data_IF_237663090748
#
_entry.id   IF_237663090748
#
_cell.length_a   1.000
_cell.length_b   1.000
_cell.length_c   1.000
_cell.angle_alpha   90.00
_cell.angle_beta   90.00
_cell.angle_gamma   90.00
#
_symmetry.space_group_name_H-M   'P 1'
#
loop_
_entity.id
_entity.type
_entity.pdbx_description
1 polymer ?
#
# COMPACT_ATOMS: atom_id res chain seq x y z
N UNK A 1 -16.19 -4.25 -16.63
CA UNK A 1 -15.69 -2.87 -15.66
C UNK A 1 -14.77 -2.60 -15.36
N UNK A 2 -14.34 -1.20 -15.21
CA UNK A 2 -13.19 -0.59 -14.94
C UNK A 2 -12.97 -0.39 -13.74
N UNK A 3 -11.71 -0.37 -12.95
CA UNK A 3 -11.62 0.19 -11.82
C UNK A 3 -10.09 0.66 -11.52
N UNK A 4 -10.02 1.03 -10.50
CA UNK A 4 -8.40 1.82 -10.35
C UNK A 4 -8.13 1.35 -8.27
N UNK A 5 -7.00 0.88 -8.88
CA UNK A 5 -6.08 0.67 -7.16
C UNK A 5 -5.15 2.07 -6.95
N UNK A 6 -5.63 2.13 -5.49
CA UNK A 6 -4.76 3.83 -4.98
C UNK A 6 -3.98 3.36 -3.79
N UNK A 7 -2.82 4.00 -3.52
CA UNK A 7 -2.10 4.32 -2.51
C UNK A 7 -2.97 4.83 -1.35
N UNK A 8 -3.49 4.64 -0.20
CA UNK A 8 -4.74 5.44 0.64
C UNK A 8 -3.66 6.52 0.84
N UNK A 9 -2.76 6.77 1.07
CA UNK A 9 -1.81 8.10 1.80
C UNK A 9 -1.63 8.94 0.57
N UNK A 10 -0.69 8.44 0.25
CA UNK A 10 -0.10 9.49 -1.04
C UNK A 10 -1.35 9.78 -2.55
N UNK A 11 -2.44 8.46 -2.76
CA UNK A 11 -3.42 9.06 -3.71
C UNK A 11 -2.72 8.22 -5.40
N UNK A 12 -1.44 7.73 -4.95
CA UNK A 12 -0.47 7.26 -6.49
C UNK A 12 -1.34 5.97 -6.63
N UNK A 13 -1.32 5.87 -8.09
CA UNK A 13 -1.36 4.37 -8.81
C UNK A 13 -0.68 3.11 -7.97
N UNK A 14 -0.97 2.36 -7.86
CA UNK A 14 -0.28 1.02 -7.67
C UNK A 14 -0.79 0.03 -8.70
N UNK A 15 0.46 0.43 -9.61
CA UNK A 15 0.78 -1.43 -10.47
C UNK A 15 1.12 -2.34 -9.79
N UNK A 16 0.79 -3.68 -10.58
CA UNK A 16 1.33 -4.90 -10.62
C UNK A 16 0.19 -4.85 -9.01
N UNK A 17 -0.78 -4.91 -8.44
CA UNK A 17 -1.55 -5.38 -7.75
C UNK A 17 -2.67 -6.59 -8.34
N UNK A 18 -2.35 -7.49 -7.68
CA UNK A 18 -2.96 -8.54 -7.61
C UNK A 18 -4.76 -8.60 -7.47
N UNK A 19 -5.37 -8.54 -8.08
CA UNK A 19 -7.40 -8.55 -7.75
C UNK A 19 -7.53 -10.28 -7.95
N UNK A 20 -8.20 -10.59 -7.13
CA UNK A 20 -8.89 -11.90 -7.13
C UNK A 20 -11.16 -11.39 -7.31
N UNK A 21 -11.40 -11.75 -8.08
CA UNK A 21 -13.04 -11.70 -8.38
C UNK A 21 -13.48 -12.80 -7.60
N UNK A 22 -14.13 -13.12 -7.14
CA UNK A 22 -15.24 -13.73 -6.47
C UNK A 22 -16.38 -13.87 -6.52
N UNK A 23 -17.54 -14.84 -6.13
CA UNK A 23 -18.93 -14.27 -5.89
C UNK A 23 -18.52 -13.74 -4.41
N UNK A 24 -20.10 -13.22 -4.33
CA UNK A 24 -19.68 -12.07 -2.93
C UNK A 24 -20.53 -12.74 -1.81
N UNK A 25 -20.99 -13.69 -1.98
CA UNK A 25 -20.57 -14.99 -0.98
C UNK A 25 -20.01 -15.54 -0.39
N UNK A 26 -18.81 -15.67 -0.99
CA UNK A 26 -17.45 -16.19 -0.46
C UNK A 26 -17.05 -14.82 0.61
N UNK A 27 -16.91 -15.48 1.79
CA UNK A 27 -16.31 -15.11 3.25
C UNK A 27 -14.49 -15.19 3.11
N UNK A 28 -14.17 -13.88 2.52
CA UNK A 28 -12.59 -13.98 2.82
C UNK A 28 -12.22 -13.88 4.26
N UNK A 29 -11.14 -15.01 4.08
CA UNK A 29 -10.29 -15.06 5.06
C UNK A 29 -8.80 -14.73 5.18
N UNK A 30 -8.08 -13.99 5.49
CA UNK A 30 -6.38 -13.68 5.21
C UNK A 30 -5.87 -15.20 5.29
N UNK A 31 -5.31 -15.84 4.25
CA UNK A 31 -4.62 -16.60 4.12
C UNK A 31 -5.38 -18.21 4.03
N UNK A 32 -6.70 -17.70 3.34
CA UNK A 32 -7.74 -19.09 3.01
C UNK A 32 -6.42 -20.07 1.88
N UNK A 33 -5.93 -21.26 1.97
CA UNK A 33 -5.77 -21.19 1.03
C UNK A 33 -6.65 -22.23 0.19
N UNK A 34 -8.21 -22.05 0.57
CA UNK A 34 -9.47 -22.83 -0.33
C UNK A 34 -9.85 -21.64 -1.40
N UNK A 35 -8.92 -20.52 -1.03
CA UNK A 35 -10.16 -19.38 -2.38
C UNK A 35 -9.74 -19.75 -3.65
N UNK A 36 -8.90 -20.92 -3.98
CA UNK A 36 -9.22 -21.09 -5.58
C UNK A 36 -9.94 -21.70 -6.07
N UNK A 37 -10.83 -22.49 -5.51
CA UNK A 37 -12.03 -23.00 -6.26
C UNK A 37 -13.25 -22.39 -6.03
N UNK A 38 -13.02 -20.35 -5.74
CA UNK A 38 -13.61 -19.70 -5.78
C UNK A 38 -13.63 -18.42 -6.49
N UNK A 39 -12.49 -18.33 -7.00
CA UNK A 39 -11.63 -17.99 -8.31
C UNK A 39 -12.48 -17.71 -9.32
N UNK A 40 -13.40 -16.44 -9.73
CA UNK A 40 -13.91 -16.08 -11.21
C UNK A 40 -13.03 -15.69 -11.90
N UNK A 41 -11.97 -14.62 -11.46
CA UNK A 41 -11.11 -13.83 -12.38
C UNK A 41 -9.59 -13.68 -11.25
N UNK A 42 -8.68 -13.75 -12.30
CA UNK A 42 -7.52 -13.30 -11.97
C UNK A 42 -6.68 -12.22 -12.48
N UNK A 43 -6.65 -10.93 -11.77
CA UNK A 43 -6.13 -10.00 -13.08
C UNK A 43 -4.93 -9.23 -11.99
N UNK A 44 -4.11 -8.30 -12.38
CA UNK A 44 -3.24 -7.44 -12.46
C UNK A 44 -3.54 -5.93 -12.58
N UNK A 45 -3.23 -4.88 -12.03
CA UNK A 45 -3.39 -3.92 -12.16
C UNK A 45 -2.01 -3.14 -13.32
N UNK A 46 -2.30 -2.38 -14.30
CA UNK A 46 -1.55 -1.76 -15.31
C UNK A 46 -0.77 -0.63 -14.70
N UNK A 47 0.74 -0.20 -15.21
CA UNK A 47 1.13 0.63 -14.53
C UNK A 47 0.58 2.14 -14.29
N UNK A 48 -0.70 2.46 -14.38
CA UNK A 48 -1.61 3.27 -14.29
C UNK A 48 -2.42 2.88 -13.30
N UNK A 49 -2.40 2.03 -12.79
CA UNK A 49 -2.94 0.93 -11.44
C UNK A 49 -4.55 0.51 -11.80
N UNK A 50 -4.82 0.68 -13.07
CA UNK A 50 -6.03 0.56 -13.92
C UNK A 50 -6.15 -0.53 -14.15
N UNK A 51 -7.70 -1.75 -13.84
CA UNK A 51 -8.03 -2.61 -14.02
C UNK A 51 -9.34 -2.63 -14.82
N UNK A 52 -9.31 -4.12 -15.44
CA UNK A 52 -10.71 -4.61 -15.66
C UNK A 52 -10.98 -5.96 -16.42
N UNK A 53 -12.53 -5.55 -16.12
CA UNK A 53 -12.70 -7.59 -16.80
C UNK A 53 -14.13 -7.27 -17.11
N UNK A 54 -14.46 -8.73 -18.52
CA UNK A 54 -15.88 -8.81 -18.16
C UNK A 54 -16.89 -9.15 -17.07
N UNK A 55 -17.89 -9.03 -17.19
CA UNK A 55 -18.29 -9.32 -15.86
C UNK A 55 -19.90 -9.74 -16.30
N UNK A 56 -21.18 -10.72 -15.85
CA UNK A 56 -22.24 -10.48 -16.11
C UNK A 56 -22.88 -9.54 -14.42
N UNK A 57 -24.10 -9.09 -14.87
CA UNK A 57 -24.63 -8.32 -13.82
C UNK A 57 -24.86 -9.23 -12.50
N UNK A 58 -24.32 -8.86 -11.19
CA UNK A 58 -24.11 -9.75 -9.95
C UNK A 58 -23.56 -9.02 -8.88
N UNK A 59 -23.48 -9.60 -7.41
CA UNK A 59 -22.53 -9.09 -6.63
C UNK A 59 -21.16 -9.66 -6.70
N UNK A 60 -20.14 -9.05 -6.68
CA UNK A 60 -18.59 -9.71 -6.55
C UNK A 60 -18.34 -9.08 -5.39
N UNK A 61 -17.03 -9.93 -4.65
CA UNK A 61 -15.92 -9.14 -3.57
C UNK A 61 -14.87 -9.60 -4.50
N UNK A 62 -14.11 -8.42 -4.38
CA UNK A 62 -13.20 -8.07 -4.87
C UNK A 62 -12.04 -7.87 -3.54
N UNK A 63 -11.11 -8.90 -3.81
CA UNK A 63 -9.58 -9.45 -2.79
C UNK A 63 -8.52 -8.32 -3.79
N UNK A 64 -8.29 -7.81 -3.25
CA UNK A 64 -6.99 -6.51 -3.59
C UNK A 64 -6.12 -7.07 -2.60
N UNK A 65 -4.66 -7.38 -3.13
CA UNK A 65 -3.17 -7.19 -2.85
C UNK A 65 -2.05 -6.87 -3.86
N UNK A 66 -1.25 -6.13 -2.76
CA UNK A 66 0.30 -5.83 -3.75
C UNK A 66 1.19 -6.52 -2.65
N UNK A 67 2.25 -6.16 -3.51
CA UNK A 67 3.68 -6.22 -2.41
C UNK A 67 3.51 -5.11 -1.69
N UNK A 68 4.12 -4.91 -0.18
CA UNK A 68 4.05 -4.46 0.69
C UNK A 68 2.83 -3.47 0.63
N UNK A 69 1.73 -3.83 0.92
CA UNK A 69 0.68 -3.43 1.04
C UNK A 69 -0.12 -4.33 1.66
N UNK A 70 -0.89 -3.76 2.85
CA UNK A 70 -1.97 -4.49 3.47
C UNK A 70 -3.61 -4.97 2.60
N UNK A 71 -3.39 -6.68 2.35
CA UNK A 71 -4.67 -6.68 1.43
C UNK A 71 -5.84 -6.39 2.05
N UNK A 72 -6.97 -6.60 0.79
CA UNK A 72 -8.25 -5.95 1.39
C UNK A 72 -9.14 -6.41 0.61
N UNK A 73 -10.33 -6.27 0.69
CA UNK A 73 -11.53 -6.54 0.08
C UNK A 73 -12.90 -5.65 -0.13
N UNK A 74 -13.06 -5.60 -1.25
CA UNK A 74 -14.72 -4.70 -1.81
C UNK A 74 -15.66 -5.56 -2.04
N UNK A 75 -16.71 -5.20 -1.56
CA UNK A 75 -18.22 -6.20 -2.52
C UNK A 75 -18.74 -4.68 -3.23
N UNK A 76 -19.13 -5.56 -4.41
CA UNK A 76 -19.93 -4.47 -5.45
C UNK A 76 -20.67 -5.53 -5.81
N UNK A 77 -21.92 -4.30 -6.43
CA UNK A 77 -22.84 -5.15 -7.04
C UNK A 77 -23.05 -3.96 -8.58
N UNK A 78 -22.54 -4.92 -9.55
CA UNK A 78 -22.74 -4.43 -10.93
C UNK A 78 -24.20 -5.24 -11.81
N UNK A 79 -24.84 -3.88 -11.97
CA UNK A 79 -26.05 -3.93 -12.48
C UNK A 79 -25.94 -3.91 -14.41
N UNK A 80 -26.74 -4.73 -15.40
CA UNK A 80 -26.85 -4.49 -16.72
C UNK A 80 -26.69 -3.04 -16.59
N UNK A 81 -25.63 -2.76 -18.36
CA UNK A 81 -25.96 -1.32 -18.90
C UNK A 81 -24.62 -0.45 -18.35
N UNK A 82 -24.70 -0.04 -16.95
CA UNK A 82 -23.69 0.69 -16.22
C UNK A 82 -22.12 0.30 -16.20
N UNK A 83 -21.53 1.04 -16.59
CA UNK A 83 -20.32 1.27 -16.24
C UNK A 83 -19.90 1.93 -14.97
N UNK A 84 -20.03 1.76 -14.25
CA UNK A 84 -19.49 1.50 -12.97
C UNK A 84 -17.65 1.69 -12.64
N UNK A 85 -17.12 2.75 -12.41
CA UNK A 85 -15.67 2.44 -12.01
C UNK A 85 -16.02 2.43 -10.24
N UNK A 86 -14.99 1.61 -9.73
CA UNK A 86 -14.51 1.36 -8.46
C UNK A 86 -13.10 1.71 -8.87
N UNK A 87 -13.00 2.87 -7.78
CA UNK A 87 -11.46 2.95 -6.31
C UNK A 87 -11.61 1.96 -5.34
N UNK A 88 -9.92 1.38 -5.28
CA UNK A 88 -9.48 0.91 -4.24
C UNK A 88 -8.50 1.20 -3.45
N UNK A 89 -8.18 1.71 -2.62
CA UNK A 89 -7.16 1.91 -1.79
C UNK A 89 -6.59 1.21 -0.67
N UNK A 90 -5.49 0.95 -1.05
CA UNK A 90 -4.72 -0.25 0.16
C UNK A 90 -4.08 0.44 0.55
N UNK A 91 -3.91 0.67 2.01
CA UNK A 91 -2.75 1.13 3.26
C UNK A 91 -1.40 0.31 2.79
N UNK A 92 -0.41 1.23 2.20
CA UNK A 92 1.08 0.04 2.40
C UNK A 92 1.24 -0.23 3.73
N UNK A 93 2.13 -1.64 4.20
CA UNK A 93 2.58 -2.31 5.08
C UNK A 93 3.22 -1.09 5.15
N UNK A 94 3.27 -0.97 6.93
CA UNK A 94 4.32 0.31 7.69
C UNK A 94 5.42 -0.90 7.97
N UNK A 95 6.30 -1.35 6.93
CA UNK A 95 7.38 -2.12 6.94
C UNK A 95 8.30 -1.04 8.03
N UNK A 96 9.13 -1.72 9.12
CA UNK A 96 10.20 -1.21 10.01
C UNK A 96 11.20 -0.58 8.93
N UNK A 97 11.18 -0.59 7.33
CA UNK A 97 11.83 0.25 6.58
C UNK A 97 11.94 1.59 6.43
N UNK A 98 11.04 2.22 7.72
CA UNK A 98 10.11 3.60 7.85
C UNK A 98 12.05 4.28 8.49
N UNK A 99 11.78 5.28 7.94
CA UNK A 99 12.74 6.55 8.52
C UNK A 99 12.25 7.39 9.72
N UNK A 100 12.99 7.33 10.97
CA UNK A 100 12.36 9.16 11.30
C UNK A 100 12.86 9.84 11.38
N UNK A 101 13.06 11.67 11.39
CA UNK A 101 13.97 12.21 11.50
C UNK A 101 13.49 12.80 13.05
N UNK A 102 14.93 13.36 13.31
CA UNK A 102 15.15 14.07 14.83
C UNK A 102 14.92 15.59 14.25
N UNK A 103 13.72 15.97 14.63
CA UNK A 103 13.48 17.57 13.86
C UNK A 103 14.57 18.71 14.90
N UNK A 104 15.24 17.96 16.23
CA UNK A 104 15.99 19.13 16.49
C UNK A 104 17.05 18.98 16.57
N UNK A 105 17.65 18.06 15.79
CA UNK A 105 19.14 17.65 15.16
C UNK A 105 19.26 17.57 13.57
N UNK A 106 18.09 17.37 12.84
CA UNK A 106 17.87 16.87 11.91
C UNK A 106 18.13 15.72 11.05
N UNK A 107 18.87 14.99 12.36
CA UNK A 107 19.61 14.31 11.55
C UNK A 107 18.08 12.66 11.27
N UNK A 108 18.70 11.66 10.57
CA UNK A 108 17.62 10.75 10.08
C UNK A 108 18.11 9.18 10.45
N UNK A 109 17.13 8.87 10.93
CA UNK A 109 17.59 7.48 11.55
C UNK A 109 16.38 6.38 10.60
N UNK A 110 17.26 5.01 10.65
CA UNK A 110 16.40 3.97 10.58
C UNK A 110 15.39 3.75 11.73
N UNK A 111 14.18 3.21 11.54
CA UNK A 111 13.33 2.70 12.22
C UNK A 111 13.97 2.06 13.57
N UNK A 112 15.01 0.88 12.93
CA UNK A 112 16.04 -0.13 13.78
C UNK A 112 17.16 0.34 13.99
N UNK A 113 17.17 1.89 14.31
CA UNK A 113 18.39 2.99 14.78
C UNK A 113 18.14 2.40 16.50
N UNK A 114 19.36 1.74 17.62
CA UNK A 114 19.76 1.78 18.42
C UNK A 114 19.18 3.25 19.13
N UNK A 115 19.70 4.54 18.21
CA UNK A 115 19.48 5.36 19.20
C UNK A 115 17.60 6.01 19.22
N UNK A 116 17.01 5.50 18.40
CA UNK A 116 15.40 6.05 18.43
C UNK A 116 14.84 6.00 19.74
N UNK A 117 15.43 4.87 20.69
CA UNK A 117 14.75 4.67 22.01
C UNK A 117 15.07 6.04 22.87
N UNK A 118 16.22 6.29 22.35
CA UNK A 118 16.70 8.01 23.45
C UNK A 118 15.94 8.75 23.13
N UNK A 119 15.46 8.57 21.89
CA UNK A 119 14.83 10.10 21.47
C UNK A 119 13.28 11.03 21.56
N UNK A 120 13.45 11.92 21.89
CA UNK A 120 12.20 12.50 22.79
C UNK A 120 11.08 12.22 21.60
N UNK A 121 10.03 11.86 22.38
CA UNK A 121 8.42 11.62 20.86
C UNK A 121 8.37 12.95 20.47
N UNK A 122 8.07 14.00 21.09
CA UNK A 122 8.18 15.05 20.34
C UNK A 122 8.69 15.45 19.34
N UNK A 123 9.90 14.87 19.21
CA UNK A 123 10.85 15.51 18.44
C UNK A 123 11.35 14.28 17.13
N UNK A 124 10.21 13.51 16.78
CA UNK A 124 10.22 12.20 16.16
C UNK A 124 9.31 12.89 14.94
N UNK A 125 9.78 12.58 13.59
CA UNK A 125 9.26 12.78 12.70
C UNK A 125 9.28 11.64 11.53
N UNK A 126 8.14 10.99 10.94
CA UNK A 126 8.27 9.75 10.30
C UNK A 126 8.45 10.39 8.47
N UNK A 127 9.20 9.56 8.13
CA UNK A 127 9.86 9.41 6.65
C UNK A 127 9.51 8.20 6.30
N UNK A 128 8.54 8.24 4.68
CA UNK A 128 8.55 6.39 4.09
C UNK A 128 9.67 6.23 3.39
N UNK A 129 10.64 7.71 3.10
CA UNK A 129 11.65 7.29 2.40
C UNK A 129 12.79 8.33 2.39
N UNK A 130 14.57 7.79 2.41
CA UNK A 130 15.53 8.90 2.48
C UNK A 130 15.20 10.27 1.86
N UNK A 131 14.78 9.46 0.14
CA UNK A 131 14.52 11.00 -0.46
C UNK A 131 13.24 12.26 0.17
N UNK A 132 12.45 11.29 0.65
CA UNK A 132 11.39 12.53 1.24
C UNK A 132 11.85 13.25 2.57
N UNK A 133 12.82 13.11 2.91
CA UNK A 133 13.53 13.00 4.35
C UNK A 133 14.65 14.05 3.60
N UNK A 134 14.95 13.71 2.50
CA UNK A 134 16.13 14.97 2.25
C UNK A 134 15.74 16.31 1.36
N UNK A 135 14.48 15.90 1.07
CA UNK A 135 13.86 16.96 0.81
C UNK A 135 13.58 17.96 1.62
N UNK A 136 13.22 17.90 2.90
CA UNK A 136 13.52 18.70 3.97
C UNK A 136 14.67 18.57 4.83
N UNK A 137 15.50 18.78 4.05
CA UNK A 137 17.04 18.73 4.40
C UNK A 137 17.32 18.02 5.86
N UNK A 138 16.80 16.27 5.74
CA UNK A 138 17.47 15.81 6.98
C UNK A 138 18.57 15.11 6.36
N UNK A 139 19.59 15.43 7.20
CA UNK A 139 21.25 14.39 7.49
C UNK A 139 20.86 12.80 7.38
N UNK A 140 21.69 12.27 7.03
CA UNK A 140 21.77 10.71 7.60
C UNK A 140 22.30 10.59 8.73
N UNK A 141 21.83 9.59 9.30
CA UNK A 141 22.75 9.44 10.83
C UNK A 141 24.01 8.75 10.71
N UNK A 142 25.13 9.40 10.90
CA UNK A 142 26.30 8.38 10.89
C UNK A 142 26.43 7.17 11.22
N UNK A 143 25.58 6.38 12.09
CA UNK A 143 25.32 4.97 12.89
C UNK A 143 24.61 4.14 11.74
N UNK A 144 23.08 4.54 11.55
CA UNK A 144 22.58 3.47 10.92
C UNK A 144 22.03 4.36 9.16
N UNK A 145 22.40 4.92 8.83
CA UNK A 145 22.52 6.20 7.43
C UNK A 145 24.25 6.73 6.87
N UNK A 146 25.26 6.08 7.33
CA UNK A 146 26.55 6.82 6.75
C UNK A 146 26.43 6.96 5.58
N UNK A 147 26.05 5.96 4.39
CA UNK A 147 26.45 6.33 2.93
C UNK A 147 25.22 7.77 2.70
N UNK A 148 24.19 8.40 3.68
CA UNK A 148 23.59 9.52 3.50
C UNK A 148 23.67 10.46 4.20
N UNK A 149 24.95 10.51 5.26
CA UNK A 149 25.34 11.33 6.15
C UNK A 149 26.51 12.10 5.70
N UNK A 150 26.42 13.61 5.91
CA UNK A 150 27.00 14.31 4.78
C UNK A 150 28.35 15.40 5.52
N UNK A 151 28.61 15.45 7.22
CA UNK A 151 29.07 15.83 7.92
C UNK A 151 28.83 15.65 9.03
#
# INVERSE_FOLDING_TARGET
>A
MFGLVLNVTNKKPIKSAQILVVPSTYRYKPFDEKINASILNELKTNTNGLFSFDHKPGKYRLIVSAENYIPTSKTITIHASKLKEVTISLKKLRTSRGYIGNIETMELHKKDCPWLALMNEKNKKEFDSIKDAKKEDFNGCYHCLKKQDTG
#
